data_IF_063826689743
#
_entry.id   IF_063826689743
#
_cell.length_a   1.000
_cell.length_b   1.000
_cell.length_c   1.000
_cell.angle_alpha   90.00
_cell.angle_beta   90.00
_cell.angle_gamma   90.00
#
_symmetry.space_group_name_H-M   'P 1'
#
loop_
_entity.id
_entity.type
_entity.pdbx_description
1 polymer ?
#
# COMPACT_ATOMS: atom_id res chain seq x y z
N UNK A 1 -5.18 -7.15 6.38
CA UNK A 1 -4.76 -6.15 7.17
C UNK A 1 -3.96 -6.62 8.50
N UNK A 2 -3.95 -7.66 9.16
CA UNK A 2 -2.75 -7.78 9.94
C UNK A 2 -1.02 -7.84 8.86
N UNK A 3 -1.64 -8.54 8.21
CA UNK A 3 -0.45 -8.77 6.52
C UNK A 3 0.20 -7.37 6.40
N UNK A 4 -0.10 -6.09 6.76
CA UNK A 4 0.23 -5.06 6.40
C UNK A 4 0.86 -4.12 7.42
N UNK A 5 0.72 -5.13 8.97
CA UNK A 5 1.74 -4.27 9.99
C UNK A 5 2.96 -5.15 9.99
N UNK A 6 3.30 -6.13 8.77
CA UNK A 6 4.33 -6.44 9.03
C UNK A 6 5.43 -5.58 8.14
N UNK A 7 5.23 -4.45 7.89
CA UNK A 7 6.42 -3.39 7.79
C UNK A 7 6.33 -1.95 8.65
N UNK A 8 7.41 -0.87 8.81
CA UNK A 8 7.41 -0.11 9.37
C UNK A 8 6.19 0.66 9.08
N UNK A 9 5.71 1.56 10.08
CA UNK A 9 4.80 2.63 10.05
C UNK A 9 4.13 2.33 9.14
N UNK A 10 3.12 1.14 9.39
CA UNK A 10 2.12 0.89 8.43
C UNK A 10 1.05 1.58 8.61
N UNK A 11 0.07 1.86 7.54
CA UNK A 11 -1.43 2.32 7.38
C UNK A 11 -2.15 1.63 6.87
N UNK A 12 -3.27 2.01 7.65
CA UNK A 12 -4.84 1.21 7.37
C UNK A 12 -5.97 2.07 7.72
N UNK A 13 -6.48 2.10 6.65
CA UNK A 13 -7.86 3.14 5.94
C UNK A 13 -9.21 1.35 6.61
N UNK A 14 -10.39 1.99 7.13
CA UNK A 14 -11.53 1.07 7.22
C UNK A 14 -12.72 1.91 6.86
N UNK A 15 -13.17 1.59 5.38
CA UNK A 15 -14.48 2.08 4.82
C UNK A 15 -15.72 1.25 5.33
N UNK A 16 -16.40 2.02 5.15
CA UNK A 16 -17.81 0.90 5.44
C UNK A 16 -18.84 1.88 6.29
N UNK A 17 -20.24 1.71 5.33
CA UNK A 17 -21.25 2.75 6.11
C UNK A 17 -21.18 2.07 7.76
N UNK A 18 -22.33 3.23 8.36
CA UNK A 18 -22.60 3.14 9.72
C UNK A 18 -22.85 1.34 10.57
N UNK A 19 -22.24 1.49 11.68
CA UNK A 19 -23.14 0.53 12.19
C UNK A 19 -22.62 -0.91 12.17
N UNK A 20 -21.38 -0.74 11.18
CA UNK A 20 -20.44 -1.75 10.33
C UNK A 20 -19.12 -2.43 11.81
N UNK A 21 -19.31 -1.78 13.26
CA UNK A 21 -17.92 -2.49 13.81
C UNK A 21 -16.56 -1.52 13.24
N UNK A 22 -16.74 -0.89 12.34
CA UNK A 22 -15.38 -0.45 12.10
C UNK A 22 -14.19 0.10 13.44
N UNK A 23 -14.68 0.75 14.09
CA UNK A 23 -14.17 1.60 15.35
C UNK A 23 -13.86 0.22 16.04
N UNK A 24 -14.78 -0.71 16.77
CA UNK A 24 -14.42 -2.20 16.99
C UNK A 24 -13.30 -2.79 16.76
N UNK A 25 -12.88 -2.86 15.20
CA UNK A 25 -12.28 -3.81 14.44
C UNK A 25 -11.13 -2.77 14.40
N UNK A 26 -11.16 -1.73 14.86
CA UNK A 26 -10.00 -0.45 14.33
C UNK A 26 -9.28 -0.68 16.05
N UNK A 27 -10.31 -0.62 17.05
CA UNK A 27 -9.66 -1.01 18.80
C UNK A 27 -9.00 -2.45 18.85
N UNK A 28 -9.88 -3.39 18.52
CA UNK A 28 -9.30 -4.63 18.57
C UNK A 28 -8.07 -5.19 18.12
N UNK A 29 -7.63 -4.79 17.34
CA UNK A 29 -6.18 -4.66 16.60
C UNK A 29 -5.33 -3.95 16.97
N UNK A 30 -5.77 -3.13 17.72
CA UNK A 30 -4.91 -2.17 18.40
C UNK A 30 -4.16 -2.47 19.45
N UNK A 31 -5.38 -3.11 20.27
CA UNK A 31 -5.37 -3.83 21.58
C UNK A 31 -4.57 -4.98 21.85
N UNK A 32 -4.91 -5.86 20.87
CA UNK A 32 -4.04 -7.07 20.22
C UNK A 32 -2.59 -6.66 20.08
N UNK A 33 -2.14 -5.82 19.41
CA UNK A 33 -1.09 -5.45 19.04
C UNK A 33 0.18 -4.71 19.69
N UNK A 34 -0.54 -3.24 20.53
CA UNK A 34 -0.31 -2.67 21.31
C UNK A 34 -0.54 -2.80 22.38
N UNK A 35 -1.24 -3.35 23.17
CA UNK A 35 -2.01 -3.47 24.38
C UNK A 35 -2.69 -2.43 24.66
N UNK A 36 -1.78 -1.51 25.63
CA UNK A 36 -2.61 -0.47 26.18
C UNK A 36 -1.33 0.90 25.22
N UNK A 37 -0.41 0.71 24.61
CA UNK A 37 0.00 1.55 24.18
C UNK A 37 -0.62 2.23 22.97
N UNK A 38 -1.81 2.85 22.80
CA UNK A 38 -2.66 3.27 21.88
C UNK A 38 -3.29 4.79 22.13
N UNK A 39 -3.45 5.43 21.11
CA UNK A 39 -4.25 6.62 21.33
C UNK A 39 -5.23 6.96 19.82
N UNK A 40 -6.42 6.99 20.23
CA UNK A 40 -7.73 7.09 20.19
C UNK A 40 -7.69 8.99 19.65
N UNK A 41 -8.29 9.37 18.45
CA UNK A 41 -8.08 11.01 18.01
C UNK A 41 -9.57 10.45 17.16
N UNK A 42 -10.93 11.26 18.06
CA UNK A 42 -12.15 11.38 17.36
C UNK A 42 -12.11 11.64 16.41
N UNK A 43 -12.72 12.10 15.31
CA UNK A 43 -12.57 12.75 13.96
C UNK A 43 -13.47 13.91 14.23
N UNK A 44 -13.37 15.50 14.37
CA UNK A 44 -14.50 16.21 14.58
C UNK A 44 -13.44 17.18 14.49
N UNK A 45 -14.31 18.37 13.47
CA UNK A 45 -13.98 20.09 12.93
C UNK A 45 -12.70 20.52 14.02
N UNK A 46 -13.26 20.48 15.28
CA UNK A 46 -12.35 21.30 16.93
C UNK A 46 -11.43 20.47 17.33
N UNK A 47 -11.17 19.27 16.50
CA UNK A 47 -9.49 18.62 16.88
C UNK A 47 -8.35 19.92 16.65
N UNK A 48 -7.82 19.88 17.52
CA UNK A 48 -6.78 21.17 17.34
C UNK A 48 -5.09 20.23 16.85
N UNK A 49 -4.30 21.57 16.45
CA UNK A 49 -3.06 20.89 16.13
C UNK A 49 -2.60 20.20 17.86
N UNK A 50 -2.93 20.88 18.92
CA UNK A 50 -2.28 20.61 20.13
C UNK A 50 -2.65 18.95 20.41
N UNK A 51 -3.30 18.62 19.77
CA UNK A 51 -4.09 17.37 20.22
C UNK A 51 -3.32 16.23 19.51
N UNK A 52 -2.89 16.54 18.14
CA UNK A 52 -2.78 15.57 17.47
C UNK A 52 -1.08 15.86 17.58
N UNK A 53 -0.45 16.96 17.50
CA UNK A 53 1.19 17.63 17.38
C UNK A 53 1.58 17.61 18.61
N UNK A 54 1.54 18.60 19.53
CA UNK A 54 1.70 19.09 20.69
C UNK A 54 1.49 20.63 21.01
N UNK A 55 2.23 21.20 22.11
CA UNK A 55 1.48 22.01 22.39
C UNK A 55 2.98 22.69 23.40
N UNK A 56 3.22 24.23 23.48
CA UNK A 56 3.98 24.55 24.13
C UNK A 56 4.18 24.09 25.86
N UNK A 57 5.02 24.27 26.49
CA UNK A 57 4.74 24.09 28.01
C UNK A 57 5.42 25.71 28.60
N UNK A 58 4.04 25.86 28.60
CA UNK A 58 3.89 27.22 29.21
C UNK A 58 4.90 27.93 30.35
N UNK A 59 5.02 26.80 31.11
CA UNK A 59 5.70 27.17 32.93
C UNK A 59 7.07 26.94 32.48
N UNK A 60 8.18 26.53 31.62
CA UNK A 60 9.20 26.98 31.04
C UNK A 60 9.79 27.78 30.33
N UNK A 61 8.73 28.39 29.48
CA UNK A 61 8.43 29.36 28.84
C UNK A 61 8.33 30.69 29.76
N UNK A 62 7.92 30.86 30.43
CA UNK A 62 7.51 32.02 31.83
C UNK A 62 8.73 31.99 32.96
N UNK A 63 9.60 30.79 33.30
CA UNK A 63 10.22 30.65 34.51
C UNK A 63 11.52 30.59 33.75
N UNK A 64 12.13 29.86 32.77
CA UNK A 64 12.83 29.36 32.99
C UNK A 64 13.51 30.59 30.72
N UNK A 65 12.56 31.23 30.64
CA UNK A 65 12.68 31.62 28.76
C UNK A 65 12.72 30.54 27.87
N UNK A 66 13.00 28.99 28.31
CA UNK A 66 12.99 28.26 27.35
C UNK A 66 12.00 27.22 26.84
N UNK A 67 11.54 27.43 25.12
CA UNK A 67 10.39 26.98 24.53
C UNK A 67 10.66 25.42 24.94
N UNK A 68 10.07 25.04 24.80
CA UNK A 68 9.57 23.22 25.32
C UNK A 68 8.43 23.09 24.86
N UNK A 69 8.22 21.77 24.00
CA UNK A 69 6.99 21.19 23.41
C UNK A 69 6.90 20.20 24.07
N UNK A 70 5.87 19.66 24.62
CA UNK A 70 4.77 18.65 25.41
C UNK A 70 4.26 17.90 23.80
N UNK A 71 4.89 16.92 23.41
CA UNK A 71 4.29 16.02 22.30
C UNK A 71 3.04 15.24 22.95
N UNK A 72 2.19 15.79 21.70
CA UNK A 72 0.77 14.87 22.07
C UNK A 72 0.81 13.25 22.41
N UNK A 73 0.29 12.38 22.91
CA UNK A 73 0.52 11.00 22.98
C UNK A 73 -0.26 10.81 21.94
N UNK A 74 -0.59 10.93 20.70
CA UNK A 74 -0.70 10.59 19.37
C UNK A 74 0.23 10.23 18.48
N UNK A 75 1.59 11.30 19.16
CA UNK A 75 2.73 11.60 18.72
C UNK A 75 3.75 10.58 19.31
N UNK A 76 3.53 10.19 20.39
CA UNK A 76 4.05 9.58 21.18
C UNK A 76 4.01 7.71 21.29
N UNK A 77 2.74 7.42 20.82
CA UNK A 77 2.41 6.41 20.93
C UNK A 77 2.60 5.37 19.91
N UNK A 78 2.48 3.83 20.18
CA UNK A 78 3.09 2.89 18.98
C UNK A 78 1.93 3.19 18.06
N UNK A 79 0.27 2.82 18.87
CA UNK A 79 -1.03 2.39 18.32
C UNK A 79 -1.23 4.00 18.23
N UNK A 80 -2.32 3.65 16.82
CA UNK A 80 -2.47 5.38 16.63
C UNK A 80 -3.87 4.85 16.02
N UNK A 81 -5.11 5.18 16.58
CA UNK A 81 -6.25 5.62 15.97
C UNK A 81 -6.70 6.96 15.77
N UNK A 82 -7.94 7.05 14.28
CA UNK A 82 -8.48 7.68 13.85
C UNK A 82 -9.77 7.70 13.57
N UNK A 83 -10.81 8.05 14.44
CA UNK A 83 -12.30 7.33 13.84
C UNK A 83 -12.72 8.26 13.87
N UNK A 84 -13.52 8.35 12.31
CA UNK A 84 -14.29 9.03 11.35
C UNK A 84 -12.90 10.15 10.90
N UNK A 85 -12.21 10.18 10.18
CA UNK A 85 -10.95 10.49 9.93
C UNK A 85 -11.30 11.64 8.58
N UNK A 86 -12.38 11.79 8.07
CA UNK A 86 -13.41 12.46 6.87
C UNK A 86 -14.23 13.77 7.63
N UNK A 87 -14.30 13.09 9.41
CA UNK A 87 -14.66 14.61 9.99
C UNK A 87 -13.47 15.63 10.35
N UNK A 88 -11.99 15.21 10.62
CA UNK A 88 -11.33 15.84 10.53
C UNK A 88 -10.60 17.26 9.63
N UNK A 89 -10.39 18.00 10.21
CA UNK A 89 -10.28 19.61 9.60
C UNK A 89 -9.16 19.80 8.97
N UNK A 90 -9.12 19.91 7.65
CA UNK A 90 -7.91 20.18 6.77
C UNK A 90 -6.34 20.41 7.43
N UNK A 91 -6.20 21.41 7.75
CA UNK A 91 -5.06 21.85 9.04
C UNK A 91 -4.73 20.17 10.16
N UNK A 92 -5.60 19.63 10.63
CA UNK A 92 -5.27 18.94 11.20
C UNK A 92 -4.51 18.02 10.64
N UNK A 93 -5.44 17.17 9.21
CA UNK A 93 -4.97 16.21 8.46
C UNK A 93 -4.04 16.12 7.66
N UNK A 94 -3.25 17.83 7.92
CA UNK A 94 -2.10 18.08 6.85
C UNK A 94 -1.11 17.42 7.99
N UNK A 95 -0.81 17.70 8.94
CA UNK A 95 -0.18 17.31 10.64
C UNK A 95 -0.06 15.38 10.32
N UNK A 96 -0.99 15.27 10.21
CA UNK A 96 -1.04 13.81 9.83
C UNK A 96 -0.55 12.89 8.70
N UNK A 97 -0.85 13.66 7.70
CA UNK A 97 -0.50 13.96 6.23
C UNK A 97 1.46 13.83 6.48
N UNK A 98 2.00 14.59 7.28
CA UNK A 98 3.11 14.71 7.22
C UNK A 98 3.97 13.57 8.05
N UNK A 99 3.28 13.10 9.28
CA UNK A 99 3.59 12.39 10.13
C UNK A 99 3.76 10.70 9.45
N UNK A 100 2.60 10.56 8.52
CA UNK A 100 2.74 9.55 7.58
C UNK A 100 3.91 9.27 6.18
N UNK A 101 4.21 10.78 5.81
CA UNK A 101 4.86 11.24 4.41
C UNK A 101 6.89 10.48 5.40
N UNK A 102 7.08 11.27 6.18
CA UNK A 102 8.12 11.37 6.82
C UNK A 102 8.67 11.19 7.83
N UNK A 103 7.44 10.16 8.62
CA UNK A 103 7.53 9.43 9.82
C UNK A 103 8.00 10.65 11.30
N UNK A 104 7.26 12.31 10.95
CA UNK A 104 7.79 12.89 11.87
C UNK A 104 7.37 14.17 11.89
N UNK A 105 7.09 14.74 13.14
CA UNK A 105 6.25 15.96 13.22
C UNK A 105 7.04 17.15 14.00
N UNK A 106 6.56 18.37 13.52
CA UNK A 106 7.20 19.93 13.44
C UNK A 106 6.23 20.30 14.23
N UNK A 107 6.77 21.35 15.47
CA UNK A 107 5.51 22.19 16.36
C UNK A 107 6.92 23.22 17.10
N UNK A 108 6.33 24.46 16.07
CA UNK A 108 7.73 25.72 17.27
C UNK A 108 8.86 25.52 17.10
N UNK A 109 9.03 25.06 15.96
CA UNK A 109 10.35 25.32 15.22
C UNK A 109 11.37 23.73 15.66
N UNK A 110 10.64 23.25 16.33
CA UNK A 110 11.35 21.52 16.82
C UNK A 110 10.53 20.71 16.39
N UNK A 111 11.26 19.67 16.23
CA UNK A 111 11.11 18.09 15.16
C UNK A 111 10.94 17.35 16.31
N UNK A 112 10.44 16.35 15.97
CA UNK A 112 10.29 14.68 16.75
C UNK A 112 10.08 13.99 15.54
N UNK A 113 11.34 12.96 15.45
CA UNK A 113 11.42 11.70 14.81
C UNK A 113 10.47 10.95 15.69
N UNK A 114 9.23 10.35 15.02
CA UNK A 114 8.15 9.20 15.57
C UNK A 114 9.28 7.77 14.67
N UNK A 115 9.29 6.82 16.13
CA UNK A 115 9.36 5.65 15.12
C UNK A 115 8.39 4.40 14.97
N UNK A 116 8.39 3.64 14.81
CA UNK A 116 7.73 2.24 14.44
C UNK A 116 6.44 2.73 15.11
N UNK A 117 5.37 2.75 14.21
CA UNK A 117 3.85 2.67 14.54
C UNK A 117 3.00 1.98 13.60
N UNK A 118 1.49 1.39 14.72
CA UNK A 118 0.71 1.09 13.62
C UNK A 118 -0.23 2.72 13.72
N UNK A 119 -1.01 2.62 12.77
CA UNK A 119 -1.66 3.55 12.09
C UNK A 119 -3.16 2.91 11.50
N UNK A 120 -4.15 3.10 12.44
CA UNK A 120 -5.57 3.02 11.39
C UNK A 120 -6.66 4.13 11.82
N UNK A 121 -7.15 4.35 10.96
CA UNK A 121 -8.35 5.18 10.31
C UNK A 121 -9.21 4.47 9.74
N UNK A 122 -10.59 5.12 10.44
CA UNK A 122 -11.58 4.70 9.84
C UNK A 122 -12.15 5.56 8.91
N UNK A 123 -13.46 5.59 7.98
CA UNK A 123 -14.44 6.59 7.83
C UNK A 123 -15.44 6.05 7.40
N UNK A 124 -16.54 7.17 7.03
CA UNK A 124 -18.01 6.33 6.48
C UNK A 124 -18.49 7.27 5.00
N UNK A 125 -17.73 6.79 3.63
CA UNK A 125 -17.97 7.45 2.82
C UNK A 125 -18.97 8.72 2.12
N UNK A 126 -20.36 7.77 3.02
CA UNK A 126 -21.62 8.51 2.58
C UNK A 126 -21.57 9.33 3.80
N UNK A 127 -21.24 10.02 4.15
CA UNK A 127 -21.44 11.06 5.52
C UNK A 127 -21.64 12.39 4.85
N UNK A 128 -22.60 13.15 5.10
CA UNK A 128 -22.80 14.49 4.48
C UNK A 128 -22.03 15.59 5.38
N UNK A 129 -21.70 14.93 6.35
CA UNK A 129 -20.77 16.29 7.23
C UNK A 129 -19.13 16.10 7.55
N UNK A 130 -18.90 15.19 6.47
CA UNK A 130 -17.67 15.36 6.42
C UNK A 130 -16.79 16.40 5.06
N UNK A 131 -15.59 16.56 5.82
CA UNK A 131 -14.46 17.11 4.84
C UNK A 131 -14.13 16.31 3.58
N UNK A 132 -13.80 16.88 2.13
CA UNK A 132 -13.45 16.33 1.00
C UNK A 132 -12.10 16.30 1.40
N UNK A 133 -11.15 15.50 1.48
CA UNK A 133 -9.87 14.97 1.31
C UNK A 133 -9.36 15.14 0.35
N UNK A 134 -8.05 15.50 -0.15
CA UNK A 134 -7.67 15.68 -1.40
C UNK A 134 -6.81 14.17 -1.70
N UNK A 135 -7.18 13.60 -2.45
CA UNK A 135 -6.59 12.37 -2.94
C UNK A 135 -4.98 11.99 -2.64
N UNK A 136 -4.05 12.73 -2.90
CA UNK A 136 -2.70 12.43 -1.71
C UNK A 136 -2.67 12.24 -0.34
N UNK A 137 -4.14 12.86 0.24
CA UNK A 137 -3.79 12.18 1.86
C UNK A 137 -4.00 10.43 1.48
N UNK A 138 -5.40 10.37 0.83
CA UNK A 138 -6.02 8.39 1.01
C UNK A 138 -4.90 7.98 0.33
N UNK A 139 -3.76 8.33 -0.90
CA UNK A 139 -3.07 7.54 -0.95
C UNK A 139 -1.60 7.30 -0.25
N UNK A 140 -1.73 7.73 1.05
CA UNK A 140 -0.56 7.21 2.04
C UNK A 140 -0.91 6.29 2.84
N UNK A 141 -2.66 6.17 2.81
CA UNK A 141 -2.70 4.64 3.55
C UNK A 141 -2.42 3.27 2.51
N UNK A 142 -1.58 2.20 3.20
CA UNK A 142 -0.79 1.79 2.39
C UNK A 142 -1.98 0.92 2.12
N UNK A 143 -3.37 0.09 3.16
CA UNK A 143 -4.31 -0.79 2.58
C UNK A 143 -5.18 -0.11 2.90
N UNK A 144 -6.75 -0.05 1.87
CA UNK A 144 -7.90 0.45 2.29
C UNK A 144 -8.99 -1.25 2.59
N UNK A 145 -9.36 -1.06 3.90
CA UNK A 145 -10.87 -2.44 4.02
C UNK A 145 -11.89 -1.84 4.05
N UNK A 146 -12.68 -2.79 3.18
CA UNK A 146 -14.45 -2.44 3.10
C UNK A 146 -14.72 -3.64 3.87
N UNK A 147 -15.53 -3.31 4.88
CA UNK A 147 -16.53 -4.16 5.70
C UNK A 147 -18.13 -3.81 5.21
N UNK A 148 -18.59 -5.04 4.82
CA UNK A 148 -19.80 -5.55 4.53
C UNK A 148 -20.66 -5.80 5.80
N UNK A 149 -22.05 -6.08 5.31
CA UNK A 149 -23.26 -6.20 6.03
C UNK A 149 -22.66 -7.65 6.31
N UNK A 150 -23.07 -8.18 7.57
CA UNK A 150 -22.63 -9.58 8.17
C UNK A 150 -23.94 -10.43 7.84
N UNK A 151 -23.79 -11.67 7.61
CA UNK A 151 -24.77 -12.57 7.13
C UNK A 151 -25.64 -12.87 8.99
N UNK A 152 -26.09 -13.46 8.22
CA UNK A 152 -27.74 -13.89 9.50
C UNK A 152 -26.40 -14.91 10.45
N UNK A 153 -25.62 -15.34 10.23
CA UNK A 153 -25.01 -16.40 10.70
C UNK A 153 -24.48 -15.88 11.78
N UNK A 154 -23.58 -15.27 10.78
CA UNK A 154 -22.53 -13.98 11.42
C UNK A 154 -23.02 -13.20 12.73
N UNK A 155 -24.17 -12.69 12.32
CA UNK A 155 -25.12 -11.76 13.43
C UNK A 155 -25.42 -12.78 14.71
N UNK A 156 -25.85 -13.99 14.27
CA UNK A 156 -25.86 -14.94 15.68
C UNK A 156 -24.73 -14.89 16.68
N UNK A 157 -23.54 -15.48 15.38
CA UNK A 157 -21.92 -15.76 16.28
C UNK A 157 -21.58 -14.52 17.04
N UNK A 158 -21.86 -13.50 16.63
CA UNK A 158 -22.34 -11.66 17.16
C UNK A 158 -22.74 -11.62 19.00
N UNK A 159 -23.87 -12.21 18.58
CA UNK A 159 -24.81 -12.10 19.93
C UNK A 159 -23.83 -13.13 20.59
N UNK A 160 -23.51 -14.43 20.40
CA UNK A 160 -23.41 -15.11 21.19
C UNK A 160 -21.91 -14.50 22.16
N UNK A 161 -21.03 -13.95 21.12
CA UNK A 161 -20.06 -13.23 21.86
C UNK A 161 -20.05 -11.96 22.60
N UNK A 162 -20.71 -11.35 22.24
CA UNK A 162 -21.43 -10.22 22.77
C UNK A 162 -21.75 -10.53 24.45
N UNK A 163 -22.76 -11.83 24.10
CA UNK A 163 -23.36 -12.52 26.08
C UNK A 163 -22.45 -12.82 26.65
N UNK A 164 -21.07 -13.58 25.54
CA UNK A 164 -19.83 -14.20 26.53
C UNK A 164 -19.31 -12.87 27.37
N UNK A 165 -19.00 -12.02 26.33
CA UNK A 165 -18.21 -10.89 27.21
C UNK A 165 -18.64 -9.51 27.36
N UNK A 166 -19.62 -9.80 28.48
CA UNK A 166 -20.89 -8.78 28.63
C UNK A 166 -20.70 -7.63 28.06
N UNK A 167 -20.84 -7.39 26.76
CA UNK A 167 -20.72 -6.48 25.71
C UNK A 167 -19.32 -5.86 25.87
N UNK A 168 -18.30 -6.20 26.33
CA UNK A 168 -17.40 -5.39 26.30
C UNK A 168 -16.31 -5.88 25.71
N UNK A 169 -15.97 -6.60 24.44
CA UNK A 169 -15.13 -7.12 23.30
C UNK A 169 -13.84 -6.39 23.77
N UNK A 170 -13.68 -5.19 23.81
CA UNK A 170 -12.66 -4.56 23.75
C UNK A 170 -11.31 -4.58 24.48
N UNK A 171 -12.14 -4.59 25.78
CA UNK A 171 -11.64 -4.40 27.38
C UNK A 171 -11.21 -6.46 27.46
N UNK A 172 -11.57 -6.84 26.78
CA UNK A 172 -11.39 -8.51 27.22
C UNK A 172 -10.61 -9.02 25.86
N UNK A 173 -9.86 -8.15 25.39
CA UNK A 173 -9.37 -8.64 24.03
C UNK A 173 -7.35 -8.32 24.88
N UNK A 174 -6.89 -9.86 24.99
CA UNK A 174 -5.27 -10.13 25.38
C UNK A 174 -4.87 -9.31 24.15
N UNK A 175 -3.54 -9.11 24.53
CA UNK A 175 -2.62 -8.58 23.90
C UNK A 175 -2.20 -10.07 23.18
N UNK A 176 -1.94 -10.20 21.91
CA UNK A 176 -1.57 -11.34 21.04
C UNK A 176 -0.52 -11.63 20.75
N UNK A 177 -0.03 -9.84 20.49
CA UNK A 177 1.67 -9.73 19.64
C UNK A 177 2.47 -8.76 20.52
N UNK A 178 3.71 -9.07 21.17
CA UNK A 178 4.21 -7.63 21.67
C UNK A 178 4.75 -6.80 20.41
N UNK A 179 4.64 -5.17 20.70
CA UNK A 179 5.24 -4.72 19.72
C UNK A 179 6.88 -4.90 19.79
N UNK A 180 7.58 -5.83 20.36
CA UNK A 180 9.10 -5.86 19.98
C UNK A 180 8.71 -7.30 18.77
N UNK A 181 8.02 -8.45 19.15
CA UNK A 181 7.87 -9.70 18.15
C UNK A 181 7.21 -9.12 17.08
N UNK A 182 6.67 -8.13 16.74
CA UNK A 182 6.07 -6.99 15.75
C UNK A 182 7.54 -6.64 15.33
N UNK A 183 8.45 -6.09 15.54
CA UNK A 183 10.00 -5.66 15.19
C UNK A 183 10.61 -6.52 14.42
N UNK A 184 10.62 -7.80 15.07
CA UNK A 184 11.28 -8.48 14.98
C UNK A 184 10.93 -9.51 13.56
N UNK A 185 9.46 -9.54 13.53
CA UNK A 185 9.02 -9.91 12.59
C UNK A 185 8.92 -9.17 11.01
N UNK A 186 8.73 -7.89 11.43
CA UNK A 186 9.21 -6.85 10.32
C UNK A 186 10.79 -6.70 9.67
N UNK A 187 11.69 -6.84 10.53
CA UNK A 187 12.86 -7.21 10.22
C UNK A 187 12.98 -8.39 9.18
N UNK A 188 12.45 -9.58 9.52
CA UNK A 188 12.60 -10.95 8.80
C UNK A 188 11.78 -10.89 7.30
N UNK A 189 10.79 -9.85 7.45
CA UNK A 189 9.93 -9.38 6.21
C UNK A 189 10.91 -8.40 4.92
N UNK A 190 11.43 -8.03 5.63
CA UNK A 190 11.91 -7.15 5.03
C UNK A 190 13.28 -7.02 4.21
N UNK A 191 13.97 -8.72 4.71
CA UNK A 191 14.81 -9.30 4.15
C UNK A 191 14.72 -10.53 3.42
N UNK A 192 13.29 -10.92 2.90
CA UNK A 192 12.64 -11.49 1.93
C UNK A 192 12.66 -10.91 0.33
N UNK A 193 13.24 -11.69 -0.06
CA UNK A 193 13.64 -11.20 -1.80
C UNK A 193 12.18 -11.80 -2.42
N UNK A 194 11.62 -10.50 -3.35
CA UNK A 194 10.98 -11.12 -4.27
C UNK A 194 11.73 -11.22 -6.05
N UNK A 195 11.31 -12.48 -6.46
CA UNK A 195 11.91 -13.07 -7.83
C UNK A 195 11.49 -11.64 -8.82
N UNK A 196 12.53 -11.71 -10.08
CA UNK A 196 12.20 -10.94 -11.05
C UNK A 196 10.81 -10.83 -11.88
N UNK A 197 10.33 -11.67 -11.74
CA UNK A 197 8.70 -12.04 -11.95
C UNK A 197 7.64 -11.73 -11.46
N UNK A 198 7.92 -11.58 -10.13
CA UNK A 198 6.72 -11.24 -9.17
C UNK A 198 7.47 -9.68 -8.86
N UNK A 199 8.12 -9.05 -9.15
CA UNK A 199 8.93 -7.61 -9.68
C UNK A 199 7.74 -7.34 -10.66
N UNK A 200 8.21 -7.72 -11.48
CA UNK A 200 7.68 -7.48 -13.13
C UNK A 200 6.27 -7.56 -13.12
N UNK A 201 5.94 -8.35 -12.92
CA UNK A 201 4.21 -8.50 -12.02
C UNK A 201 3.51 -7.03 -11.77
N UNK A 202 3.89 -7.02 -10.49
CA UNK A 202 3.84 -5.70 -9.71
C UNK A 202 4.02 -4.46 -10.58
N UNK A 203 4.96 -4.17 -11.03
CA UNK A 203 5.45 -3.12 -11.82
C UNK A 203 4.37 -2.95 -13.41
N UNK A 204 3.92 -4.05 -13.85
CA UNK A 204 2.97 -4.21 -15.07
C UNK A 204 1.88 -3.82 -14.36
N UNK A 205 1.01 -4.25 -13.18
CA UNK A 205 -0.05 -3.92 -12.80
C UNK A 205 -0.20 -2.28 -12.52
N UNK A 206 0.59 -1.69 -12.16
CA UNK A 206 0.90 -0.13 -11.41
C UNK A 206 0.71 0.40 -13.15
N UNK A 207 1.54 0.14 -13.83
CA UNK A 207 2.06 0.96 -15.19
C UNK A 207 0.35 1.00 -16.01
N UNK A 208 -0.54 0.09 -16.19
CA UNK A 208 -1.65 -0.65 -16.54
C UNK A 208 -2.71 0.50 -16.02
N UNK A 209 -2.46 0.60 -14.65
CA UNK A 209 -3.72 1.61 -14.13
C UNK A 209 -2.85 2.75 -14.20
N UNK A 210 -1.65 3.70 -14.33
CA UNK A 210 -0.93 4.50 -14.09
C UNK A 210 -1.62 5.53 -15.98
N UNK A 211 -1.63 4.85 -16.66
CA UNK A 211 -0.91 5.65 -18.01
C UNK A 211 -2.53 4.98 -19.35
N UNK A 212 -2.73 5.93 -19.76
CA UNK A 212 -3.50 5.42 -21.09
C UNK A 212 -2.81 6.45 -22.31
N UNK A 213 -2.07 5.90 -23.30
CA UNK A 213 -2.13 6.32 -24.52
C UNK A 213 -2.94 7.76 -25.15
N UNK A 214 -4.35 7.37 -24.69
CA UNK A 214 -5.41 8.75 -25.42
C UNK A 214 -4.81 9.67 -24.66
N UNK A 215 -4.68 9.99 -23.71
CA UNK A 215 -4.06 11.19 -22.62
C UNK A 215 -3.00 11.44 -22.85
N UNK A 216 -2.94 12.52 -23.27
CA UNK A 216 -0.62 12.92 -23.93
C UNK A 216 -0.11 13.53 -22.35
N UNK A 217 -0.67 13.69 -21.68
CA UNK A 217 0.30 14.25 -20.23
C UNK A 217 0.34 12.43 -19.64
N UNK A 218 -0.08 11.48 -19.87
CA UNK A 218 0.21 10.41 -18.86
C UNK A 218 0.97 9.43 -20.01
N UNK A 219 0.72 9.43 -21.69
CA UNK A 219 1.28 9.01 -22.69
C UNK A 219 2.82 8.29 -22.42
N UNK A 220 3.44 9.48 -21.83
CA UNK A 220 5.30 9.56 -21.44
C UNK A 220 5.70 8.20 -20.39
N UNK A 221 4.62 7.62 -19.53
CA UNK A 221 5.05 6.71 -18.64
C UNK A 221 4.21 5.35 -19.28
N UNK A 222 3.13 5.51 -20.35
CA UNK A 222 3.68 4.16 -21.28
C UNK A 222 3.61 4.16 -22.51
N UNK A 223 4.91 3.59 -22.86
CA UNK A 223 4.90 3.60 -24.33
C UNK A 223 3.76 3.20 -25.05
N UNK A 224 3.98 3.65 -26.66
CA UNK A 224 3.14 3.58 -27.63
C UNK A 224 2.63 2.17 -28.20
N UNK A 225 3.94 1.57 -27.81
CA UNK A 225 4.08 -0.14 -27.98
C UNK A 225 3.33 -1.00 -27.60
N UNK A 226 3.00 -0.73 -25.55
CA UNK A 226 2.60 -1.35 -25.22
C UNK A 226 0.59 -1.42 -25.37
N UNK A 227 0.42 -0.36 -25.71
CA UNK A 227 -1.02 -0.33 -26.38
C UNK A 227 -1.43 -0.34 -27.31
N UNK A 228 -0.31 -1.12 -28.17
CA UNK A 228 -1.01 -1.03 -29.68
C UNK A 228 -1.31 -2.70 -29.85
N UNK A 229 -2.44 -2.38 -30.42
CA UNK A 229 -3.27 -4.27 -30.68
C UNK A 229 -4.24 -4.35 -29.07
N UNK A 230 -3.91 -2.94 -28.06
CA UNK A 230 -4.48 -3.47 -26.87
C UNK A 230 -6.04 -3.77 -26.75
N UNK A 231 -6.88 -4.94 -26.37
CA UNK A 231 -8.28 -4.95 -26.52
C UNK A 231 -8.63 -4.09 -24.96
N UNK A 232 -7.50 -3.87 -24.32
CA UNK A 232 -8.07 -3.86 -22.81
C UNK A 232 -8.80 -2.24 -22.40
N UNK A 233 -8.35 -1.79 -23.69
CA UNK A 233 -8.87 -0.37 -22.99
C UNK A 233 -10.01 0.42 -22.55
N UNK A 234 -11.28 -0.32 -22.75
CA UNK A 234 -12.57 -0.02 -22.61
C UNK A 234 -12.67 -0.87 -21.10
N UNK A 235 -11.92 -1.62 -20.79
CA UNK A 235 -11.91 -1.93 -19.45
C UNK A 235 -11.13 -2.10 -18.43
N UNK A 236 -10.33 -1.29 -18.55
CA UNK A 236 -9.36 -0.78 -17.95
C UNK A 236 -9.05 1.09 -17.96
N UNK A 237 -7.88 1.28 -19.20
CA UNK A 237 -7.51 2.55 -19.12
C UNK A 237 -8.79 3.74 -19.31
N UNK A 238 -10.03 3.26 -20.21
CA UNK A 238 -10.87 4.34 -20.24
C UNK A 238 -11.50 4.53 -18.86
N UNK A 239 -11.76 3.71 -17.97
CA UNK A 239 -12.00 3.58 -17.05
C UNK A 239 -11.41 4.28 -15.78
N UNK A 240 -10.70 4.78 -16.09
CA UNK A 240 -9.52 5.72 -14.83
C UNK A 240 -9.59 6.56 -15.03
N UNK A 241 -9.94 7.51 -14.25
CA UNK A 241 -9.87 9.17 -14.26
C UNK A 241 -8.66 9.69 -13.50
N UNK A 242 -8.28 9.44 -12.76
CA UNK A 242 -6.90 9.81 -11.98
C UNK A 242 -6.42 9.03 -11.78
N UNK A 243 -4.98 8.61 -12.52
CA UNK A 243 -4.03 7.41 -12.63
C UNK A 243 -3.49 7.31 -10.80
N UNK A 244 -2.74 6.02 -11.12
CA UNK A 244 -2.48 5.36 -9.62
C UNK A 244 -0.76 5.92 -9.95
N UNK A 245 -0.79 6.44 -8.34
CA UNK A 245 1.02 6.64 -7.71
C UNK A 245 1.70 5.38 -8.46
N UNK A 246 2.96 5.81 -7.76
CA UNK A 246 4.18 5.24 -7.79
C UNK A 246 4.04 4.34 -6.07
N UNK A 247 3.16 4.94 -5.04
CA UNK A 247 3.04 4.26 -3.57
C UNK A 247 1.91 2.81 -3.82
N UNK A 248 1.58 2.81 -5.11
CA UNK A 248 1.08 1.31 -5.04
C UNK A 248 2.31 0.51 -5.16
N UNK A 249 2.93 0.39 -5.63
CA UNK A 249 4.40 -0.07 -6.06
C UNK A 249 4.78 -0.64 -4.68
N UNK A 250 5.24 0.12 -4.55
CA UNK A 250 5.60 0.05 -2.44
C UNK A 250 4.97 -0.47 -2.01
N UNK A 251 3.42 -0.45 -1.58
CA UNK A 251 2.45 -0.79 -1.05
C UNK A 251 2.26 -2.42 -1.54
N UNK A 252 2.19 -3.36 -2.68
CA UNK A 252 2.40 -4.26 -3.33
C UNK A 252 3.38 -4.68 -3.10
N UNK A 253 4.55 -4.11 -3.18
CA UNK A 253 6.00 -5.45 -2.87
C UNK A 253 5.94 -5.72 -1.24
N UNK A 254 5.34 -4.51 -0.39
CA UNK A 254 5.55 -4.69 1.42
C UNK A 254 4.39 -6.10 1.34
N UNK A 255 3.16 -6.15 0.80
CA UNK A 255 2.40 -7.20 1.17
C UNK A 255 3.01 -8.47 0.29
N UNK A 256 3.26 -8.08 -0.52
CA UNK A 256 4.03 -9.49 -1.61
C UNK A 256 5.07 -10.31 -0.55
N UNK A 257 5.73 -9.81 0.16
CA UNK A 257 7.21 -9.90 0.64
C UNK A 257 6.17 -10.80 2.22
N UNK A 258 5.43 -9.61 2.95
CA UNK A 258 4.65 -10.54 4.06
C UNK A 258 3.87 -11.42 3.64
N UNK A 259 3.27 -11.73 2.60
CA UNK A 259 2.70 -13.16 2.03
C UNK A 259 3.71 -14.09 2.00
N UNK A 260 4.91 -13.75 1.13
CA UNK A 260 6.08 -14.30 1.36
C UNK A 260 6.53 -15.55 2.10
N UNK A 261 6.93 -14.36 2.99
CA UNK A 261 7.42 -14.55 4.91
C UNK A 261 6.31 -15.75 5.41
N UNK A 262 5.08 -15.69 5.41
CA UNK A 262 4.10 -16.12 6.34
C UNK A 262 3.83 -17.57 5.25
N UNK A 263 3.56 -17.30 4.12
CA UNK A 263 2.76 -18.93 3.73
C UNK A 263 4.33 -19.26 2.77
N UNK A 264 5.68 -19.18 2.61
CA UNK A 264 6.59 -19.84 1.74
C UNK A 264 6.62 -19.01 0.22
N UNK A 265 5.36 -18.59 -0.02
CA UNK A 265 5.48 -18.31 -1.75
C UNK A 265 4.48 -16.81 -1.92
N UNK A 266 4.58 -16.39 -3.08
CA UNK A 266 3.80 -15.45 -3.34
C UNK A 266 3.43 -15.63 -5.17
N UNK A 267 2.52 -16.07 -5.37
CA UNK A 267 2.14 -16.22 -6.87
C UNK A 267 1.69 -15.09 -7.08
N UNK A 268 1.12 -15.15 -8.97
CA UNK A 268 0.65 -13.81 -9.61
C UNK A 268 -0.45 -13.37 -8.95
N UNK A 269 -1.20 -14.62 -9.13
CA UNK A 269 -3.05 -14.73 -8.31
C UNK A 269 -2.94 -13.82 -7.02
N UNK A 270 -2.26 -13.74 -5.96
CA UNK A 270 -1.92 -13.50 -4.95
C UNK A 270 -1.54 -11.67 -4.89
N UNK A 271 -0.56 -11.50 -5.58
CA UNK A 271 -0.43 -10.47 -6.08
C UNK A 271 -1.76 -9.66 -6.68
N UNK A 272 -2.18 -10.28 -7.18
CA UNK A 272 -3.55 -9.36 -7.66
C UNK A 272 -4.89 -9.53 -6.71
N UNK A 273 -4.81 -10.29 -5.86
CA UNK A 273 -5.70 -10.37 -4.37
C UNK A 273 -5.17 -8.88 -3.75
N UNK A 274 -3.90 -9.21 -3.29
CA UNK A 274 -3.60 -7.98 -2.79
C UNK A 274 -3.71 -6.18 -3.27
N UNK A 275 -3.91 -6.37 -4.64
CA UNK A 275 -4.22 -5.23 -5.64
C UNK A 275 -5.67 -4.56 -4.99
N UNK A 276 -6.28 -5.76 -4.33
CA UNK A 276 -7.68 -5.26 -4.44
C UNK A 276 -8.08 -4.33 -2.76
N UNK A 277 -6.83 -4.63 -2.54
CA UNK A 277 -6.79 -3.87 -0.69
C UNK A 277 -6.12 -2.56 -0.96
N UNK A 278 -5.34 -2.44 -2.08
CA UNK A 278 -4.35 -1.27 -2.18
C UNK A 278 -5.15 -0.24 -3.56
N UNK A 279 -5.45 -0.59 -4.12
CA UNK A 279 -6.28 0.27 -5.47
C UNK A 279 -7.46 1.51 -4.77
N UNK A 280 -8.63 0.92 -4.01
CA UNK A 280 -9.79 1.87 -3.90
C UNK A 280 -9.87 3.07 -3.63
N UNK A 281 -8.66 3.20 -2.42
CA UNK A 281 -8.23 4.55 -2.13
C UNK A 281 -7.43 5.39 -3.13
N UNK A 282 -6.53 5.18 -3.74
CA UNK A 282 -5.77 5.35 -5.21
C UNK A 282 -5.97 5.69 -6.07
N UNK A 283 -7.21 4.75 -6.51
CA UNK A 283 -7.72 4.95 -8.21
C UNK A 283 -9.03 6.05 -7.87
N UNK A 284 -9.07 6.68 -8.79
CA UNK A 284 -9.99 7.85 -9.31
C UNK A 284 -11.00 7.21 -10.38
N UNK A 285 -11.49 6.91 -10.82
CA UNK A 285 -12.65 6.41 -11.52
C UNK A 285 -13.71 7.33 -12.34
N UNK A 286 -13.67 6.90 -13.49
CA UNK A 286 -14.83 7.77 -14.28
C UNK A 286 -16.24 7.75 -14.15
N UNK A 287 -16.85 6.62 -13.59
CA UNK A 287 -18.22 6.66 -13.09
C UNK A 287 -17.74 5.08 -11.69
N UNK A 288 -18.02 5.84 -10.91
CA UNK A 288 -18.19 4.69 -10.05
C UNK A 288 -19.74 4.53 -9.59
N UNK A 289 -20.45 3.37 -9.39
CA UNK A 289 -21.25 2.96 -8.73
C UNK A 289 -21.11 2.18 -7.18
N UNK A 290 -20.05 1.41 -7.32
CA UNK A 290 -19.44 0.22 -6.12
C UNK A 290 -18.08 0.40 -6.08
N UNK A 291 -17.63 0.65 -4.96
CA UNK A 291 -16.08 0.72 -5.31
C UNK A 291 -15.49 -0.35 -4.99
N UNK A 292 -15.65 -1.53 -4.25
CA UNK A 292 -15.25 -2.86 -4.27
C UNK A 292 -15.33 -3.33 -5.62
N UNK A 293 -16.00 -3.19 -6.03
CA UNK A 293 -17.21 -3.93 -7.07
C UNK A 293 -16.47 -3.23 -8.86
N UNK A 294 -16.50 -1.97 -8.80
CA UNK A 294 -15.79 -1.65 -9.52
C UNK A 294 -14.26 -2.16 -9.54
N UNK A 295 -13.61 -2.18 -8.49
CA UNK A 295 -12.43 -2.05 -8.54
C UNK A 295 -12.53 -3.73 -8.45
N UNK A 296 -13.04 -5.01 -8.08
CA UNK A 296 -13.15 -6.11 -8.52
C UNK A 296 -12.97 -6.35 -10.26
N UNK A 297 -13.61 -5.77 -10.75
CA UNK A 297 -13.79 -6.07 -12.62
C UNK A 297 -12.95 -5.52 -13.09
N UNK A 298 -11.58 -4.40 -12.49
CA UNK A 298 -11.08 -3.89 -13.21
C UNK A 298 -9.71 -4.97 -13.31
N UNK A 299 -9.55 -5.69 -12.07
CA UNK A 299 -8.83 -6.48 -11.40
C UNK A 299 -8.75 -8.35 -11.78
N UNK A 300 -10.00 -8.28 -12.70
CA UNK A 300 -10.59 -8.90 -13.59
C UNK A 300 -10.18 -8.97 -14.95
N UNK A 301 -10.15 -7.43 -15.70
CA UNK A 301 -9.94 -7.49 -16.96
C UNK A 301 -8.23 -7.38 -16.85
N UNK A 302 -8.05 -6.91 -15.76
CA UNK A 302 -6.31 -6.97 -15.50
C UNK A 302 -5.67 -8.66 -15.45
N UNK A 303 -6.21 -9.36 -14.91
CA UNK A 303 -6.12 -10.64 -14.72
C UNK A 303 -6.08 -11.66 -15.95
N UNK A 304 -7.33 -11.30 -17.16
CA UNK A 304 -7.45 -11.61 -18.33
C UNK A 304 -6.11 -10.76 -19.41
N UNK A 305 -5.76 -9.49 -18.85
CA UNK A 305 -4.67 -9.05 -19.72
C UNK A 305 -3.34 -9.86 -19.21
N UNK A 306 -2.93 -10.67 -18.33
CA UNK A 306 -1.83 -10.91 -17.70
C UNK A 306 -1.82 -12.55 -18.15
N UNK A 307 -2.53 -12.99 -18.46
CA UNK A 307 -3.10 -14.59 -19.11
C UNK A 307 -2.63 -14.72 -20.55
N UNK A 308 -3.37 -13.47 -20.96
CA UNK A 308 -2.99 -13.49 -22.31
C UNK A 308 -1.02 -13.45 -22.25
N UNK A 309 -0.19 -12.55 -21.93
CA UNK A 309 1.02 -12.43 -21.81
C UNK A 309 1.42 -13.79 -21.49
N UNK A 310 0.73 -14.42 -20.14
CA UNK A 310 1.46 -15.59 -19.66
C UNK A 310 1.44 -17.07 -21.09
N UNK A 311 0.40 -16.80 -21.47
CA UNK A 311 0.02 -17.45 -23.00
C UNK A 311 1.17 -17.43 -24.30
N UNK A 312 1.59 -16.16 -23.58
CA UNK A 312 3.10 -15.46 -24.77
C UNK A 312 4.40 -16.25 -23.86
N UNK A 313 4.27 -16.79 -22.68
CA UNK A 313 5.33 -17.44 -22.49
C UNK A 313 6.24 -16.65 -21.74
N UNK A 314 5.98 -15.19 -21.24
CA UNK A 314 7.01 -14.11 -20.82
C UNK A 314 7.10 -14.40 -19.38
N UNK A 315 5.73 -14.74 -18.74
CA UNK A 315 6.55 -14.85 -17.36
C UNK A 315 7.11 -16.24 -16.82
N UNK A 316 6.45 -17.47 -17.98
CA UNK A 316 7.31 -19.15 -17.54
C UNK A 316 8.84 -18.51 -18.41
N UNK A 317 9.10 -18.00 -19.10
CA UNK A 317 10.38 -17.67 -19.66
C UNK A 317 11.38 -17.03 -18.71
N UNK A 318 10.83 -16.20 -17.85
CA UNK A 318 11.60 -15.88 -16.65
C UNK A 318 12.00 -16.43 -15.33
N UNK A 319 10.68 -17.52 -15.09
CA UNK A 319 10.72 -18.32 -13.83
C UNK A 319 11.77 -19.14 -14.25
N UNK A 320 11.88 -19.79 -15.30
CA UNK A 320 13.00 -20.94 -15.48
C UNK A 320 14.13 -20.37 -15.75
N UNK A 321 14.71 -19.06 -16.29
CA UNK A 321 15.83 -18.37 -16.13
C UNK A 321 16.56 -18.13 -14.82
N UNK A 322 15.58 -18.24 -13.91
CA UNK A 322 15.46 -17.53 -11.88
C UNK A 322 16.14 -19.02 -12.08
N UNK A 323 15.50 -20.02 -12.21
CA UNK A 323 16.14 -21.53 -11.92
C UNK A 323 17.58 -21.94 -12.17
N UNK A 324 17.65 -21.44 -13.33
CA UNK A 324 19.26 -21.47 -14.10
C UNK A 324 19.45 -20.64 -15.14
N UNK A 325 20.57 -20.00 -15.66
CA UNK A 325 20.75 -19.57 -17.02
C UNK A 325 21.19 -20.45 -17.95
N UNK A 326 20.26 -20.45 -19.49
CA UNK A 326 20.29 -21.46 -20.29
C UNK A 326 20.20 -19.90 -21.32
N UNK A 327 21.06 -20.34 -21.97
CA UNK A 327 21.17 -19.49 -23.94
C UNK A 327 20.19 -19.52 -24.48
N UNK A 328 19.26 -20.80 -24.61
CA UNK A 328 18.24 -21.03 -25.52
C UNK A 328 16.94 -20.34 -25.03
N UNK A 329 16.97 -20.38 -23.72
CA UNK A 329 15.76 -19.73 -22.92
C UNK A 329 16.19 -18.27 -22.80
N UNK A 330 17.35 -17.70 -22.51
CA UNK A 330 17.49 -16.46 -22.68
C UNK A 330 17.60 -15.51 -24.19
N UNK A 331 17.55 -16.30 -25.23
CA UNK A 331 17.49 -16.21 -26.46
C UNK A 331 15.82 -15.83 -26.92
N UNK A 332 15.28 -16.66 -26.36
CA UNK A 332 13.77 -16.25 -26.19
C UNK A 332 13.36 -15.30 -25.29
N UNK A 333 14.18 -15.09 -24.30
CA UNK A 333 13.49 -14.28 -23.81
C UNK A 333 13.96 -12.44 -24.15
N UNK A 334 14.66 -12.83 -24.75
CA UNK A 334 15.77 -11.50 -25.34
C UNK A 334 14.38 -11.01 -27.10
N UNK A 335 13.97 -12.11 -27.44
CA UNK A 335 13.10 -11.81 -28.63
C UNK A 335 11.71 -11.57 -27.59
N UNK A 336 11.21 -11.99 -26.68
CA UNK A 336 9.98 -11.44 -25.89
C UNK A 336 10.38 -9.56 -25.90
N UNK A 337 11.70 -9.92 -25.49
CA UNK A 337 11.98 -8.27 -24.54
C UNK A 337 11.66 -7.24 -25.53
N UNK A 338 11.66 -7.00 -26.80
CA UNK A 338 11.69 -6.14 -28.04
C UNK A 338 10.55 -5.89 -28.01
N UNK A 339 8.99 -6.81 -27.59
CA UNK A 339 7.96 -6.59 -27.92
C UNK A 339 6.97 -5.65 -26.59
N UNK A 340 8.04 -5.95 -25.29
CA UNK A 340 7.49 -5.71 -23.83
C UNK A 340 8.17 -5.07 -23.15
N UNK A 341 8.53 -3.99 -22.85
CA UNK A 341 9.48 -3.11 -21.89
C UNK A 341 9.25 -3.29 -20.53
N UNK A 342 8.20 -3.58 -20.05
CA UNK A 342 8.53 -4.04 -18.83
C UNK A 342 9.29 -5.34 -18.55
N UNK A 343 8.91 -6.38 -19.15
CA UNK A 343 9.68 -7.83 -19.61
C UNK A 343 10.91 -7.15 -19.73
N UNK A 344 11.49 -6.17 -20.30
CA UNK A 344 12.91 -6.32 -20.56
C UNK A 344 13.61 -5.49 -19.84
N UNK A 345 13.24 -4.77 -19.33
CA UNK A 345 13.70 -3.93 -17.94
C UNK A 345 13.69 -5.06 -16.49
N UNK A 346 12.96 -6.22 -16.58
CA UNK A 346 13.11 -7.22 -15.68
C UNK A 346 14.25 -8.48 -16.04
N UNK A 347 14.33 -8.71 -17.41
CA UNK A 347 15.48 -9.01 -17.69
C UNK A 347 16.83 -8.94 -17.90
N UNK A 348 16.92 -7.36 -18.24
CA UNK A 348 18.14 -6.73 -17.90
C UNK A 348 18.41 -6.21 -16.18
N UNK A 349 17.85 -6.29 -15.51
CA UNK A 349 17.94 -6.37 -14.20
C UNK A 349 18.74 -8.41 -13.80
N UNK A 350 18.13 -8.96 -14.69
CA UNK A 350 18.59 -10.45 -14.91
C UNK A 350 20.08 -10.08 -15.51
N UNK A 351 20.45 -9.76 -16.59
CA UNK A 351 21.75 -9.65 -17.22
C UNK A 351 22.69 -9.41 -16.54
N UNK A 352 22.39 -8.18 -15.78
CA UNK A 352 23.36 -7.53 -15.01
C UNK A 352 23.96 -8.16 -13.91
N UNK A 353 23.33 -9.35 -13.53
CA UNK A 353 23.73 -10.45 -12.59
C UNK A 353 24.84 -11.23 -13.47
N UNK A 354 23.96 -11.89 -14.14
CA UNK A 354 24.63 -12.54 -15.44
C UNK A 354 26.20 -12.24 -16.00
N UNK A 355 26.34 -11.36 -15.94
CA UNK A 355 26.90 -10.20 -16.98
C UNK A 355 28.38 -10.50 -15.25
N UNK A 356 27.76 -9.58 -14.57
CA UNK A 356 28.62 -10.15 -12.99
C UNK A 356 29.37 -11.53 -12.96
N UNK A 357 28.11 -12.34 -13.12
CA UNK A 357 28.61 -13.67 -13.05
C UNK A 357 29.46 -14.36 -13.83
N UNK A 358 29.96 -13.49 -15.11
CA UNK A 358 30.67 -14.11 -16.04
C UNK A 358 29.88 -15.40 -17.24
N UNK A 359 28.55 -15.10 -16.95
CA UNK A 359 27.61 -16.07 -17.90
C UNK A 359 27.20 -15.04 -19.25
N UNK A 360 27.20 -14.46 -19.31
CA UNK A 360 27.23 -13.24 -20.77
C UNK A 360 27.99 -12.52 -20.96
N UNK A 361 28.75 -11.51 -21.50
CA UNK A 361 29.37 -10.46 -22.01
C UNK A 361 28.33 -9.24 -22.18
N UNK A 362 28.79 -8.25 -21.45
CA UNK A 362 28.24 -7.01 -21.33
C UNK A 362 27.81 -6.60 -23.06
N UNK A 363 28.67 -6.91 -24.22
CA UNK A 363 28.51 -6.81 -25.56
C UNK A 363 26.90 -7.40 -26.06
N UNK A 364 26.43 -8.27 -25.46
CA UNK A 364 25.49 -9.90 -25.25
C UNK A 364 23.99 -8.52 -24.68
N UNK A 365 24.30 -8.06 -24.05
CA UNK A 365 22.62 -7.55 -23.08
C UNK A 365 22.04 -6.61 -23.55
N UNK A 366 20.52 -6.62 -23.55
CA UNK A 366 19.69 -6.00 -24.12
C UNK A 366 19.71 -4.27 -24.15
N UNK A 367 20.40 -3.68 -23.17
CA UNK A 367 20.59 -2.55 -22.65
C UNK A 367 21.28 -1.60 -23.95
N UNK A 368 22.57 -2.72 -24.18
CA UNK A 368 23.47 -1.79 -25.27
C UNK A 368 22.73 -2.10 -26.56
N UNK A 369 22.11 -2.87 -27.27
CA UNK A 369 21.79 -3.10 -27.98
C UNK A 369 20.32 -2.55 -28.50
N UNK A 370 19.63 -1.83 -27.77
CA UNK A 370 18.26 -1.19 -27.65
C UNK A 370 18.64 0.07 -27.22
N UNK A 371 19.83 0.36 -27.54
CA UNK A 371 20.80 1.63 -27.54
C UNK A 371 20.46 2.52 -25.95
N UNK A 372 19.37 1.83 -24.88
CA UNK A 372 18.33 1.89 -24.22
C UNK A 372 20.11 2.58 -22.86
N UNK A 373 20.51 3.87 -23.28
CA UNK A 373 21.63 4.46 -21.70
C UNK A 373 20.40 4.26 -20.59
N UNK A 374 21.03 3.36 -19.70
CA UNK A 374 20.34 2.81 -18.16
C UNK A 374 20.16 4.52 -18.18
N UNK A 375 18.78 5.31 -17.23
CA UNK A 375 18.92 5.98 -15.97
C UNK A 375 19.45 5.27 -14.70
N UNK A 376 20.95 5.77 -14.69
CA UNK A 376 21.28 5.30 -13.32
C UNK A 376 20.45 6.27 -12.20
N UNK A 377 19.70 5.76 -11.86
CA UNK A 377 18.99 5.89 -10.26
C UNK A 377 20.18 5.91 -9.47
N UNK A 378 20.77 7.10 -8.76
CA UNK A 378 21.92 7.71 -7.92
C UNK A 378 21.66 6.50 -6.94
N UNK A 379 23.05 6.28 -6.83
CA UNK A 379 23.26 5.63 -5.06
C UNK A 379 22.59 5.99 -3.95
#
# INVERSE_FOLDING_TARGET
MIMNQLHSRSTTLIRAPRGLGKSTLMLLMLKGICGDDFVVISGASEVKRGEVVGRLHIPSLEKEGVERVLWAAFVQSRGKAIDEVNRLNPYTTANIHHLMQFGEVWAYGKRAKIGDYILVANENPMDATSFIHPQPFYDRFDVCIFLRSLTLSEKFQLQDLLEKHDGNLIDSMPQILSFEELEEARRQVSEVELNPAQIGFINQIVRDFQACIRDKENSEIKPPTLCEGCHFVRDICSRIKEPLSERATVALVHLAKAAKWLDGKCDLEDILRMAFWILPHRLSLVRTRNVPADIKDLLGAERIKMADRDARGQWTILNELLKGFDRSIYRLAREAAVEDVVFAEELMKMERIWVKNGLIKEEETLSLQMGWEGHTYGE
#
